data_IF_367261379512
#
_entry.id   IF_367261379512
#
_cell.length_a   1.000
_cell.length_b   1.000
_cell.length_c   1.000
_cell.angle_alpha   90.00
_cell.angle_beta   90.00
_cell.angle_gamma   90.00
#
_symmetry.space_group_name_H-M   'P 1'
#
loop_
_entity.id
_entity.type
_entity.pdbx_description
1 polymer ?
#
# COMPACT_ATOMS: atom_id res chain seq x y z
N UNK A 1 7.47 14.65 -2.98
CA UNK A 1 8.18 15.61 -2.73
C UNK A 1 7.29 17.24 -2.30
N UNK A 2 6.99 17.11 -3.49
CA UNK A 2 5.52 18.76 -3.95
C UNK A 2 4.26 18.43 -2.39
N UNK A 3 3.83 17.41 -2.99
CA UNK A 3 2.57 16.91 -1.89
C UNK A 3 3.50 17.07 -0.18
N UNK A 4 3.82 16.64 0.32
CA UNK A 4 4.61 17.48 1.14
C UNK A 4 4.68 19.08 1.08
N UNK A 5 5.53 19.25 0.30
CA UNK A 5 5.66 20.92 0.42
C UNK A 5 4.49 21.37 0.56
N UNK A 6 3.20 21.12 -0.35
CA UNK A 6 1.94 21.53 -0.21
C UNK A 6 0.91 21.45 1.14
N UNK A 7 1.98 20.94 1.71
CA UNK A 7 1.47 20.89 3.60
C UNK A 7 1.20 19.58 3.81
N UNK A 8 0.61 18.74 2.90
CA UNK A 8 0.16 17.31 3.18
C UNK A 8 1.10 16.37 3.94
N UNK A 9 0.43 15.41 4.46
CA UNK A 9 1.44 14.82 5.70
C UNK A 9 1.43 13.10 4.78
N UNK A 10 2.63 12.87 4.43
CA UNK A 10 2.80 11.68 3.61
C UNK A 10 3.59 10.52 4.48
N UNK A 11 2.97 9.17 4.29
CA UNK A 11 3.55 7.81 4.25
C UNK A 11 3.26 7.22 3.43
N UNK A 12 4.69 6.52 2.79
CA UNK A 12 5.20 5.63 1.51
C UNK A 12 4.94 4.38 2.34
N UNK A 13 4.43 3.19 2.08
CA UNK A 13 3.80 1.84 2.19
C UNK A 13 4.92 1.10 0.88
N UNK A 14 5.74 0.42 0.97
CA UNK A 14 6.34 -0.06 -0.25
C UNK A 14 7.08 -1.41 -0.16
N UNK A 15 6.82 -1.63 -1.47
CA UNK A 15 6.88 -3.18 -1.95
C UNK A 15 8.48 -3.37 -2.52
N UNK A 16 9.23 -4.81 -3.20
CA UNK A 16 9.91 -4.31 -3.65
C UNK A 16 11.37 -5.03 -3.38
N UNK A 17 11.04 -5.33 -1.25
CA UNK A 17 12.65 -5.72 -1.00
C UNK A 17 13.03 -7.05 -1.80
N UNK A 18 12.44 -8.49 -1.40
CA UNK A 18 12.85 -9.33 -1.99
C UNK A 18 13.43 -9.41 -3.41
N UNK A 19 12.54 -8.61 -4.47
CA UNK A 19 13.32 -8.66 -5.77
C UNK A 19 14.75 -7.87 -5.96
N UNK A 20 14.30 -6.64 -5.53
CA UNK A 20 15.89 -6.38 -5.16
C UNK A 20 16.98 -6.59 -4.29
N UNK A 21 16.66 -7.92 -3.32
CA UNK A 21 17.68 -8.33 -3.12
C UNK A 21 18.28 -9.86 -3.75
N UNK A 22 16.77 -10.28 -4.65
CA UNK A 22 17.36 -11.30 -5.40
C UNK A 22 17.92 -10.66 -6.48
N UNK A 23 18.33 -9.75 -6.92
CA UNK A 23 18.97 -8.67 -8.02
C UNK A 23 20.44 -8.87 -7.35
N UNK A 24 20.37 -8.23 -6.36
CA UNK A 24 21.89 -7.71 -5.67
C UNK A 24 22.41 -9.59 -5.51
N UNK A 25 21.97 -10.33 -4.82
CA UNK A 25 22.71 -11.42 -4.44
C UNK A 25 22.75 -12.12 -5.71
N UNK A 26 22.36 -11.37 -7.04
CA UNK A 26 22.37 -12.75 -8.22
C UNK A 26 21.86 -14.05 -8.35
N UNK A 27 20.61 -13.70 -7.48
CA UNK A 27 20.20 -15.28 -7.16
C UNK A 27 19.49 -15.82 -8.31
N UNK A 28 18.37 -17.16 -8.56
CA UNK A 28 17.48 -17.77 -8.60
C UNK A 28 16.41 -16.89 -7.56
N UNK A 29 15.05 -16.73 -8.34
CA UNK A 29 13.97 -16.58 -7.61
C UNK A 29 13.56 -17.51 -6.54
N UNK A 30 13.69 -17.31 -4.92
CA UNK A 30 13.63 -18.14 -4.78
C UNK A 30 12.45 -19.33 -4.45
N UNK A 31 12.37 -20.18 -3.86
CA UNK A 31 11.09 -21.09 -3.72
C UNK A 31 10.83 -21.15 -1.96
N UNK A 32 12.26 -21.21 -1.66
CA UNK A 32 12.15 -21.84 0.03
C UNK A 32 11.81 -19.93 1.07
N UNK A 33 11.36 -20.04 2.09
CA UNK A 33 10.71 -18.83 3.17
C UNK A 33 12.36 -18.21 3.46
N UNK A 34 13.11 -19.36 4.19
CA UNK A 34 14.24 -19.18 4.33
C UNK A 34 14.90 -17.52 4.00
N UNK A 35 15.13 -18.26 2.42
CA UNK A 35 16.06 -17.73 0.95
C UNK A 35 14.98 -15.99 0.92
N UNK A 36 14.22 -16.63 0.83
CA UNK A 36 12.79 -15.02 0.77
C UNK A 36 13.64 -14.27 1.64
N UNK A 37 13.35 -14.22 3.02
CA UNK A 37 13.46 -13.92 4.25
C UNK A 37 15.09 -12.81 3.95
N UNK A 38 15.61 -13.78 3.70
CA UNK A 38 17.27 -13.41 3.12
C UNK A 38 17.33 -11.83 2.21
N UNK A 39 16.83 -12.43 1.25
CA UNK A 39 17.01 -11.96 0.12
C UNK A 39 15.89 -10.43 0.15
N UNK A 40 15.26 -10.28 1.21
CA UNK A 40 14.11 -9.31 1.68
C UNK A 40 15.09 -8.72 2.57
N UNK A 41 15.58 -9.22 3.34
CA UNK A 41 16.71 -8.64 4.17
C UNK A 41 17.78 -7.86 3.45
N UNK A 42 18.59 -8.07 2.22
CA UNK A 42 19.51 -7.62 1.63
C UNK A 42 18.43 -6.29 0.92
N UNK A 43 17.47 -6.71 0.40
CA UNK A 43 16.80 -5.74 -0.81
C UNK A 43 16.17 -4.11 0.14
N UNK A 44 16.08 -4.59 1.43
CA UNK A 44 15.08 -3.46 2.05
C UNK A 44 16.56 -2.47 2.16
N UNK A 45 17.71 -3.02 2.71
CA UNK A 45 18.67 -1.36 2.51
C UNK A 45 18.76 -1.19 1.35
N UNK A 46 18.70 -1.73 -0.01
CA UNK A 46 18.58 -0.95 -1.32
C UNK A 46 17.81 -0.16 -1.12
N UNK A 47 16.08 0.16 -1.16
CA UNK A 47 15.30 0.25 -1.26
C UNK A 47 15.34 1.24 -0.53
N UNK A 48 15.69 1.16 0.92
CA UNK A 48 15.75 2.60 1.89
C UNK A 48 16.77 3.57 1.35
N UNK A 49 18.13 2.96 0.65
CA UNK A 49 19.19 3.72 0.58
C UNK A 49 18.42 4.77 -1.00
N UNK A 50 17.74 4.30 -1.53
CA UNK A 50 17.37 4.70 -3.06
C UNK A 50 16.15 5.60 -2.62
N UNK A 51 15.05 5.17 -1.68
CA UNK A 51 14.11 6.18 -0.99
C UNK A 51 14.81 7.59 -0.69
N UNK A 52 16.20 7.03 0.52
CA UNK A 52 16.91 8.52 1.35
C UNK A 52 17.37 9.40 0.29
N UNK A 53 18.12 8.56 -1.26
CA UNK A 53 18.94 9.54 -1.96
C UNK A 53 18.10 10.36 -2.44
N UNK A 54 16.53 9.67 -2.88
CA UNK A 54 15.74 10.62 -3.99
C UNK A 54 14.89 11.83 -3.56
N UNK A 55 14.67 11.43 -1.87
CA UNK A 55 14.07 12.61 -0.92
C UNK A 55 14.83 13.38 -0.57
N UNK A 56 15.93 13.08 -0.37
CA UNK A 56 17.48 13.63 0.34
C UNK A 56 17.53 15.05 -0.81
N UNK A 57 17.52 14.31 -2.23
CA UNK A 57 17.34 15.65 -3.24
C UNK A 57 16.66 17.01 -3.23
N UNK A 58 15.75 16.55 -2.43
CA UNK A 58 14.47 17.57 -2.14
C UNK A 58 14.63 18.26 -0.61
N UNK A 59 15.18 17.78 0.26
CA UNK A 59 15.58 18.42 1.82
C UNK A 59 14.61 17.48 2.22
N UNK A 60 14.13 16.49 1.90
CA UNK A 60 13.29 15.08 2.67
C UNK A 60 13.78 14.12 3.32
N UNK A 61 13.86 14.39 4.85
CA UNK A 61 13.90 13.15 5.64
C UNK A 61 13.18 12.09 5.34
N UNK A 62 13.80 10.49 5.50
CA UNK A 62 12.86 9.67 5.33
C UNK A 62 13.14 8.88 6.39
N UNK A 63 11.86 7.87 7.38
CA UNK A 63 12.07 6.71 8.24
C UNK A 63 11.88 5.85 8.21
N UNK A 64 12.71 4.98 7.88
CA UNK A 64 12.55 3.57 7.98
C UNK A 64 11.37 2.63 9.06
N UNK A 65 10.06 2.21 8.82
CA UNK A 65 9.16 1.39 9.43
C UNK A 65 9.05 0.12 8.55
N UNK A 66 9.32 -0.74 9.70
CA UNK A 66 9.03 -2.62 9.26
C UNK A 66 8.36 -3.55 10.43
N UNK A 67 7.35 -3.67 10.06
CA UNK A 67 5.59 -3.43 10.72
C UNK A 67 5.73 -5.21 10.09
N UNK A 68 5.05 -5.78 11.52
CA UNK A 68 4.90 -7.39 11.49
C UNK A 68 3.27 -7.06 12.09
N UNK A 69 2.36 -8.30 11.25
CA UNK A 69 1.02 -8.12 11.87
C UNK A 69 0.62 -8.31 13.32
N UNK A 70 1.46 -8.36 14.60
CA UNK A 70 1.73 -8.16 15.48
C UNK A 70 1.93 -6.72 16.14
N UNK A 71 2.02 -6.13 15.35
CA UNK A 71 2.42 -4.95 15.78
C UNK A 71 1.10 -3.79 16.02
N UNK A 72 -0.28 -4.29 15.17
CA UNK A 72 -1.40 -3.93 15.30
C UNK A 72 -2.37 -4.52 15.99
N UNK A 73 -2.06 -6.26 16.26
CA UNK A 73 -2.89 -7.15 16.59
C UNK A 73 -2.34 -6.48 18.64
N UNK A 74 -1.52 -6.46 19.09
CA UNK A 74 -1.47 -6.16 20.01
C UNK A 74 -1.54 -4.46 20.66
N UNK A 75 -2.07 -4.28 21.66
CA UNK A 75 -2.60 -2.81 21.67
C UNK A 75 -1.73 -2.24 22.26
N UNK A 76 -0.56 -2.62 22.88
CA UNK A 76 0.62 -1.57 23.49
C UNK A 76 1.63 -1.27 22.15
N UNK A 77 1.83 -2.18 21.34
CA UNK A 77 2.60 -2.08 20.04
C UNK A 77 1.97 -1.41 19.16
N UNK A 78 0.81 -1.70 18.74
CA UNK A 78 -0.36 -0.51 18.31
C UNK A 78 -0.14 1.15 18.36
N UNK A 79 -0.53 1.34 19.87
CA UNK A 79 -0.06 2.30 20.31
C UNK A 79 1.44 3.00 20.20
N UNK A 80 2.48 2.51 20.56
CA UNK A 80 4.06 2.83 20.30
C UNK A 80 3.76 3.13 19.01
N UNK A 81 3.72 2.07 17.60
CA UNK A 81 3.34 2.33 16.37
C UNK A 81 2.92 3.85 15.75
N UNK A 82 1.63 3.85 16.18
CA UNK A 82 0.94 5.10 15.99
C UNK A 82 1.81 6.59 16.93
N UNK A 83 2.23 6.13 18.11
CA UNK A 83 2.69 7.52 18.80
C UNK A 83 4.28 8.19 17.85
N UNK A 84 4.87 6.94 17.58
CA UNK A 84 5.87 7.31 16.48
C UNK A 84 5.58 7.43 15.14
N UNK A 85 4.60 7.23 14.02
CA UNK A 85 4.06 7.74 13.11
C UNK A 85 3.61 9.11 13.47
N UNK A 86 3.32 9.25 14.09
CA UNK A 86 2.37 10.98 14.60
C UNK A 86 3.50 11.51 14.64
N UNK A 87 4.40 10.89 15.36
CA UNK A 87 5.98 11.92 15.79
C UNK A 87 6.73 12.02 14.53
N UNK A 88 6.50 11.14 13.54
CA UNK A 88 7.70 11.85 12.56
C UNK A 88 6.80 12.52 11.46
N UNK A 89 5.77 12.31 11.54
CA UNK A 89 4.56 13.27 10.70
C UNK A 89 5.04 14.35 11.42
N UNK A 90 4.88 15.12 12.35
CA UNK A 90 5.16 16.21 13.17
C UNK A 90 6.84 16.89 13.21
N UNK A 91 7.68 15.55 12.86
CA UNK A 91 9.12 16.42 12.00
C UNK A 91 9.33 16.38 11.21
N UNK A 92 8.17 16.37 9.95
CA UNK A 92 8.17 16.30 8.64
C UNK A 92 8.48 15.45 7.93
N UNK A 93 9.37 14.29 8.91
CA UNK A 93 10.08 13.13 8.51
C UNK A 93 8.67 12.00 7.45
N UNK A 94 9.00 11.38 6.53
CA UNK A 94 8.63 10.41 5.42
C UNK A 94 8.39 9.32 5.87
N UNK A 95 7.74 8.44 6.61
CA UNK A 95 7.75 6.80 6.48
C UNK A 95 8.12 6.55 5.71
N UNK A 96 8.75 5.56 5.16
CA UNK A 96 8.68 4.60 4.30
C UNK A 96 8.30 2.97 5.09
N UNK A 97 7.01 2.54 4.71
CA UNK A 97 6.70 1.29 5.69
C UNK A 97 6.96 0.09 4.73
N UNK A 98 7.20 -1.21 5.43
CA UNK A 98 7.33 -2.50 4.34
C UNK A 98 7.13 -3.14 5.83
N UNK A 99 6.76 -4.82 5.23
CA UNK A 99 6.82 -6.06 6.00
C UNK A 99 7.88 -6.00 6.63
N UNK A 100 8.22 -6.66 8.22
CA UNK A 100 9.62 -7.22 8.48
C UNK A 100 9.65 -8.42 7.71
N UNK A 101 9.80 -9.05 6.85
CA UNK A 101 10.01 -10.02 6.36
C UNK A 101 10.88 -10.93 7.14
N UNK A 102 11.89 -10.65 7.45
CA UNK A 102 13.30 -11.53 8.10
C UNK A 102 12.45 -12.23 9.34
N UNK A 103 11.36 -11.76 9.80
CA UNK A 103 10.81 -11.43 11.13
C UNK A 103 9.40 -12.63 11.00
N UNK A 104 8.94 -12.20 9.77
CA UNK A 104 7.04 -12.64 9.32
C UNK A 104 7.14 -13.94 9.49
N UNK A 105 6.05 -14.38 9.96
CA UNK A 105 5.51 -15.46 9.93
C UNK A 105 4.87 -15.91 9.28
N UNK A 106 4.31 -17.04 8.50
CA UNK A 106 3.85 -17.63 7.42
C UNK A 106 2.16 -17.61 7.63
N UNK A 107 1.89 -18.05 9.27
CA UNK A 107 0.73 -17.91 9.04
C UNK A 107 0.36 -16.79 9.66
N UNK A 108 0.99 -15.73 9.99
CA UNK A 108 0.22 -14.45 10.70
C UNK A 108 1.13 -13.29 9.70
N UNK A 109 1.74 -13.68 8.27
CA UNK A 109 2.06 -12.82 7.62
C UNK A 109 0.56 -11.25 7.27
N UNK A 110 0.93 -10.21 7.03
CA UNK A 110 0.37 -9.12 6.53
C UNK A 110 -0.09 -9.62 5.08
N UNK A 111 0.46 -10.40 4.31
CA UNK A 111 0.07 -11.22 3.35
C UNK A 111 0.52 -10.38 1.81
N UNK A 112 -0.23 -8.76 1.67
CA UNK A 112 0.58 -8.07 0.39
C UNK A 112 0.39 -6.73 1.64
N UNK A 113 0.98 -5.34 0.77
CA UNK A 113 1.27 -3.99 1.22
C UNK A 113 -0.07 -3.45 0.96
N UNK A 114 -1.13 -4.00 0.43
CA UNK A 114 -2.37 -3.18 0.42
C UNK A 114 -3.13 -3.35 1.92
N UNK A 115 -3.11 -4.75 1.88
CA UNK A 115 -3.40 -4.84 3.14
C UNK A 115 -2.64 -3.95 4.42
N UNK A 116 -1.37 -4.23 4.74
CA UNK A 116 -0.18 -2.99 5.33
C UNK A 116 -0.62 -1.70 5.15
N UNK A 117 -1.28 -1.12 3.79
CA UNK A 117 -1.38 0.31 4.06
C UNK A 117 -2.76 0.25 4.31
N UNK A 118 -3.93 -0.36 4.29
CA UNK A 118 -5.15 0.22 5.10
C UNK A 118 -5.10 -0.13 6.66
N UNK A 119 -3.90 -1.14 7.19
CA UNK A 119 -3.63 -1.46 8.24
C UNK A 119 -3.18 0.25 9.18
N UNK A 120 -2.26 0.69 8.75
CA UNK A 120 -1.43 1.88 8.62
C UNK A 120 -2.62 2.99 8.74
N UNK A 121 -2.84 3.44 7.67
CA UNK A 121 -4.10 4.41 7.71
C UNK A 121 -5.07 4.54 8.77
N UNK A 122 -5.85 3.41 8.88
CA UNK A 122 -6.78 3.20 10.15
C UNK A 122 -5.91 3.10 11.36
N UNK A 123 -4.73 2.85 11.70
CA UNK A 123 -4.20 2.98 12.79
C UNK A 123 -3.33 4.35 12.84
N UNK A 124 -3.38 5.51 11.86
CA UNK A 124 -3.09 6.47 12.58
C UNK A 124 -4.38 7.72 12.14
N UNK A 125 -5.71 7.49 11.71
CA UNK A 125 -6.91 8.02 11.08
C UNK A 125 -6.11 8.78 10.04
N UNK A 126 -6.13 8.15 8.62
CA UNK A 126 -5.43 8.95 7.98
C UNK A 126 -6.31 9.22 6.75
N UNK A 127 -6.60 10.59 6.08
CA UNK A 127 -7.87 11.34 5.11
C UNK A 127 -8.43 9.75 4.41
N UNK A 128 -6.82 9.25 3.46
CA UNK A 128 -6.84 8.89 2.34
C UNK A 128 -5.89 7.73 2.23
N UNK A 129 -6.13 6.92 1.61
CA UNK A 129 -5.17 5.78 1.22
C UNK A 129 -5.02 5.71 -0.46
N UNK A 130 -4.07 5.82 -1.12
CA UNK A 130 -4.21 5.43 -2.80
C UNK A 130 -3.29 4.38 -2.69
N UNK A 131 -3.66 3.46 -3.78
CA UNK A 131 -3.02 2.49 -4.61
C UNK A 131 -2.99 3.14 -5.48
N UNK A 132 -1.35 2.86 -6.23
CA UNK A 132 -0.14 2.76 -6.96
C UNK A 132 -0.88 0.91 -7.61
N UNK A 133 -1.28 0.93 -8.68
CA UNK A 133 -1.20 -0.23 -9.38
C UNK A 133 -1.15 -0.36 -10.62
N UNK A 134 -0.99 -1.73 -11.45
CA UNK A 134 -0.83 -1.55 -12.84
C UNK A 134 -2.34 -1.04 -13.57
N UNK A 135 -3.64 -1.20 -12.82
CA UNK A 135 -4.99 -0.86 -13.42
C UNK A 135 -5.63 0.34 -13.21
N UNK A 136 -5.95 0.72 -13.86
CA UNK A 136 -6.31 1.81 -13.76
C UNK A 136 -7.89 1.96 -12.23
N UNK A 137 -8.63 1.30 -11.80
CA UNK A 137 -9.03 0.85 -10.69
C UNK A 137 -10.23 -0.48 -11.04
N UNK A 138 -11.26 -0.30 -10.74
CA UNK A 138 -12.47 -1.21 -10.52
C UNK A 138 -13.54 -1.20 -11.66
N UNK A 139 -13.44 -1.86 -12.10
CA UNK A 139 -14.03 -2.02 -13.41
C UNK A 139 -15.06 -3.28 -13.50
N UNK A 140 -16.32 -3.11 -14.05
CA UNK A 140 -17.60 -3.61 -14.25
C UNK A 140 -17.44 -4.82 -14.31
N UNK A 141 -16.20 -5.61 -15.10
CA UNK A 141 -15.94 -6.59 -15.79
C UNK A 141 -14.19 -7.00 -15.83
N UNK A 142 -13.69 -7.82 -16.10
CA UNK A 142 -12.16 -7.38 -16.32
C UNK A 142 -11.98 -7.28 -17.51
N UNK A 143 -11.30 -6.32 -17.70
CA UNK A 143 -11.18 -5.31 -19.33
C UNK A 143 -10.55 -5.62 -19.94
N UNK A 144 -9.36 -6.95 -19.73
CA UNK A 144 -8.54 -7.67 -20.62
C UNK A 144 -9.30 -8.85 -21.24
N UNK A 145 -10.42 -9.52 -20.71
CA UNK A 145 -11.59 -10.09 -21.45
C UNK A 145 -13.03 -9.82 -21.88
N UNK A 146 -12.83 -8.35 -21.73
CA UNK A 146 -14.51 -7.74 -22.13
C UNK A 146 -13.75 -5.92 -22.13
N UNK A 147 -13.85 -6.04 -23.36
CA UNK A 147 -13.74 -4.65 -23.93
C UNK A 147 -14.59 -3.69 -23.40
N UNK A 148 -15.31 -3.80 -23.37
CA UNK A 148 -17.19 -3.16 -23.07
C UNK A 148 -17.07 -3.07 -21.53
N UNK A 149 -15.89 -3.31 -20.40
CA UNK A 149 -16.32 -2.77 -19.12
C UNK A 149 -15.77 -1.59 -18.72
N UNK A 150 -16.80 -1.02 -18.14
CA UNK A 150 -16.43 0.24 -18.19
C UNK A 150 -15.88 0.39 -16.13
N UNK A 151 -14.91 1.49 -16.03
CA UNK A 151 -14.55 1.78 -14.87
C UNK A 151 -15.65 2.18 -13.84
N UNK A 152 -15.43 1.92 -12.74
CA UNK A 152 -16.45 2.24 -11.51
C UNK A 152 -15.85 3.36 -11.34
N UNK A 153 -16.39 4.84 -11.23
CA UNK A 153 -15.05 5.87 -10.74
C UNK A 153 -15.55 6.06 -9.18
N UNK A 154 -16.70 5.78 -8.39
CA UNK A 154 -17.15 5.90 -7.19
C UNK A 154 -17.68 4.69 -6.60
N UNK A 155 -17.69 3.86 -5.38
CA UNK A 155 -17.54 2.98 -4.71
C UNK A 155 -18.21 3.60 -3.34
N UNK A 156 -19.51 4.14 -3.09
CA UNK A 156 -20.07 3.99 -1.67
C UNK A 156 -20.35 2.83 -0.65
N UNK A 157 -20.74 2.34 -0.99
CA UNK A 157 -20.49 0.83 -0.22
C UNK A 157 -20.01 -0.26 -0.94
N UNK A 158 -19.07 -0.94 -0.49
CA UNK A 158 -18.68 -2.59 -0.69
C UNK A 158 -19.80 -3.52 -0.49
N UNK A 159 -20.45 -3.34 -1.61
CA UNK A 159 -21.57 -5.03 -1.28
C UNK A 159 -21.23 -6.22 -1.95
N UNK A 160 -21.56 -7.20 -1.70
CA UNK A 160 -20.96 -8.62 -2.12
C UNK A 160 -20.95 -9.01 -3.70
N UNK A 161 -21.77 -7.77 -4.25
CA UNK A 161 -21.53 -7.89 -6.16
C UNK A 161 -20.38 -7.18 -6.27
N UNK A 162 -19.45 -6.27 -5.48
CA UNK A 162 -18.42 -5.07 -5.59
C UNK A 162 -17.55 -6.15 -4.90
N UNK A 163 -17.42 -6.89 -4.14
CA UNK A 163 -16.23 -8.38 -3.82
C UNK A 163 -16.40 -9.18 -4.63
N UNK A 164 -17.64 -9.21 -5.74
CA UNK A 164 -17.43 -10.46 -6.35
C UNK A 164 -16.83 -9.67 -7.88
N UNK A 165 -17.08 -8.90 -8.46
CA UNK A 165 -16.49 -7.72 -9.30
C UNK A 165 -14.93 -8.57 -9.08
N UNK A 166 -14.76 -7.93 -7.84
CA UNK A 166 -13.35 -8.15 -7.43
C UNK A 166 -12.36 -9.30 -7.93
N UNK A 167 -13.04 -10.64 -7.85
CA UNK A 167 -12.84 -11.76 -7.71
C UNK A 167 -13.32 -12.45 -8.37
N UNK A 168 -13.61 -12.23 -9.41
CA UNK A 168 -14.19 -13.09 -11.02
C UNK A 168 -13.54 -14.18 -11.32
N UNK A 169 -14.22 -15.38 -11.87
CA UNK A 169 -13.72 -16.63 -12.34
C UNK A 169 -12.59 -16.15 -13.27
N UNK A 170 -11.27 -15.85 -12.98
CA UNK A 170 -10.01 -16.06 -14.06
C UNK A 170 -9.01 -14.90 -13.26
N UNK A 171 -8.84 -14.72 -12.17
CA UNK A 171 -7.58 -13.77 -11.12
C UNK A 171 -7.14 -15.34 -10.63
N UNK A 172 -6.50 -16.04 -11.63
CA UNK A 172 -5.74 -17.03 -11.46
C UNK A 172 -3.81 -16.12 -11.30
N UNK A 173 -3.63 -15.75 -10.09
CA UNK A 173 -2.19 -15.77 -10.21
C UNK A 173 -1.80 -14.23 -9.76
N UNK A 174 -1.44 -14.29 -8.09
CA UNK A 174 -0.65 -12.82 -7.83
C UNK A 174 -1.61 -13.18 -6.95
N UNK A 175 -0.54 -12.46 -5.69
CA UNK A 175 -0.44 -11.68 -3.94
C UNK A 175 -0.33 -10.15 -4.94
N UNK A 176 -1.63 -9.90 -4.85
CA UNK A 176 -2.10 -8.69 -5.35
C UNK A 176 -2.75 -8.30 -6.10
N UNK A 177 -3.98 -9.00 -6.19
CA UNK A 177 -5.05 -8.88 -7.48
C UNK A 177 -5.95 -8.06 -6.89
N UNK A 178 -7.38 -7.51 -7.83
CA UNK A 178 -8.29 -6.21 -7.16
C UNK A 178 -8.62 -7.42 -5.97
N UNK A 179 -9.32 -8.40 -5.79
CA UNK A 179 -9.58 -8.98 -4.89
C UNK A 179 -8.73 -8.69 -3.27
N UNK A 180 -7.67 -8.49 -3.03
CA UNK A 180 -6.79 -8.14 -2.06
C UNK A 180 -6.66 -6.62 -2.17
N UNK A 181 -6.92 -5.82 -3.12
CA UNK A 181 -7.36 -3.86 -3.15
C UNK A 181 -8.75 -3.89 -2.35
N UNK A 182 -10.01 -4.50 -2.95
CA UNK A 182 -11.17 -4.41 -2.75
C UNK A 182 -11.32 -4.92 -1.11
N UNK A 183 -10.57 -5.79 -0.62
CA UNK A 183 -9.95 -6.39 1.01
C UNK A 183 -9.64 -5.18 1.92
N UNK A 184 -8.39 -4.68 1.31
CA UNK A 184 -7.56 -3.27 1.59
C UNK A 184 -8.92 -2.24 1.73
N UNK A 185 -9.70 -1.80 1.01
CA UNK A 185 -11.09 -0.94 0.64
C UNK A 185 -11.51 -1.16 1.99
N UNK A 186 -12.13 -2.15 1.75
CA UNK A 186 -13.27 -3.13 3.10
C UNK A 186 -12.75 -2.44 4.09
N UNK A 187 -11.15 -2.66 4.53
CA UNK A 187 -10.67 -2.38 5.89
C UNK A 187 -10.63 -0.46 5.91
N UNK A 188 -9.95 -0.19 5.38
CA UNK A 188 -9.94 1.42 5.07
C UNK A 188 -11.13 2.29 5.46
N UNK A 189 -12.35 1.69 4.72
CA UNK A 189 -13.64 2.30 4.25
C UNK A 189 -14.43 2.10 5.79
N UNK A 190 -14.54 1.11 6.79
CA UNK A 190 -14.81 0.55 7.47
C UNK A 190 -14.48 1.27 8.66
N UNK A 191 -13.27 1.75 8.87
CA UNK A 191 -12.53 2.55 9.88
C UNK A 191 -12.64 4.24 9.01
N UNK A 192 -13.23 4.63 8.41
CA UNK A 192 -13.58 6.06 7.85
C UNK A 192 -13.16 6.55 6.95
N UNK A 193 -11.93 5.53 6.44
CA UNK A 193 -10.82 6.44 5.63
C UNK A 193 -11.08 5.67 4.38
N UNK A 194 -10.86 6.76 2.93
CA UNK A 194 -11.36 6.93 2.25
C UNK A 194 -10.07 6.43 1.03
N UNK A 195 -10.72 5.46 0.35
CA UNK A 195 -9.46 4.71 -0.99
C UNK A 195 -9.48 5.03 -2.31
N UNK A 196 -8.29 5.37 -2.79
CA UNK A 196 -8.48 5.27 -4.39
C UNK A 196 -7.46 4.07 -4.56
N UNK A 197 -8.02 3.73 -5.68
CA UNK A 197 -7.04 2.29 -6.55
C UNK A 197 -7.04 2.94 -7.92
N UNK A 198 -5.56 3.03 -8.34
CA UNK A 198 -5.59 3.85 -9.92
C UNK A 198 -4.36 3.17 -10.45
N UNK A 199 -3.78 3.58 -11.30
CA UNK A 199 -2.82 3.52 -12.05
C UNK A 199 -1.39 4.26 -11.87
N UNK A 200 -0.70 3.52 -11.58
CA UNK A 200 0.70 3.96 -11.01
C UNK A 200 1.96 4.35 -12.26
N UNK A 201 1.66 4.18 -13.20
CA UNK A 201 2.39 4.52 -14.77
C UNK A 201 2.89 6.13 -14.63
N UNK A 202 2.29 6.53 -14.33
CA UNK A 202 1.92 8.18 -14.40
C UNK A 202 1.94 8.56 -12.85
N UNK A 203 3.01 9.28 -11.99
CA UNK A 203 2.83 9.23 -10.66
C UNK A 203 2.29 11.03 -10.20
N UNK A 204 2.20 11.53 -11.91
CA UNK A 204 1.77 12.69 -11.61
C UNK A 204 -0.36 13.05 -11.47
N UNK A 205 -0.37 11.46 -11.27
CA UNK A 205 -1.94 11.37 -10.60
C UNK A 205 -2.15 11.63 -9.28
N UNK A 206 -1.17 11.83 -8.64
CA UNK A 206 -1.56 11.85 -7.10
C UNK A 206 -1.65 13.31 -7.33
N UNK A 207 -1.38 14.49 -8.44
CA UNK A 207 -1.87 15.69 -8.02
C UNK A 207 -2.96 15.73 -8.09
N UNK A 208 -3.54 15.34 -9.50
CA UNK A 208 -4.87 15.33 -9.11
C UNK A 208 -5.88 14.44 -8.48
N UNK A 209 -5.56 13.53 -7.65
CA UNK A 209 -6.15 13.59 -6.77
C UNK A 209 -5.98 14.42 -5.57
N UNK A 210 -5.04 14.64 -4.76
CA UNK A 210 -4.59 15.79 -3.77
C UNK A 210 -5.50 16.92 -4.16
N UNK A 211 -5.84 17.41 -5.47
CA UNK A 211 -6.61 18.39 -6.28
C UNK A 211 -8.60 18.19 -5.64
N UNK A 212 -8.80 16.75 -5.47
CA UNK A 212 -10.01 16.00 -5.61
C UNK A 212 -10.83 16.21 -6.70
N UNK A 213 -9.95 15.65 -7.75
CA UNK A 213 -10.10 15.75 -9.40
C UNK A 213 -10.32 14.16 -9.48
N UNK A 214 -11.57 13.69 -10.27
CA UNK A 214 -11.62 12.35 -10.58
C UNK A 214 -10.76 11.34 -11.07
N UNK A 215 -10.24 10.28 -10.34
CA UNK A 215 -9.17 9.49 -10.70
C UNK A 215 -9.38 8.17 -10.36
N UNK A 216 -9.26 7.13 -11.28
CA UNK A 216 -9.40 5.67 -10.79
C UNK A 216 -10.90 5.44 -10.22
N UNK A 217 -10.56 4.45 -9.12
CA UNK A 217 -12.01 4.18 -8.40
C UNK A 217 -11.80 4.69 -6.53
N UNK A 218 -12.58 5.16 -6.58
CA UNK A 218 -12.76 5.89 -5.09
C UNK A 218 -13.97 5.07 -4.28
N UNK A 219 -12.97 4.78 -2.89
CA UNK A 219 -14.16 4.06 -2.21
C UNK A 219 -13.78 4.94 -1.08
N UNK A 220 -15.87 5.25 -0.67
CA UNK A 220 -16.09 6.08 0.08
C UNK A 220 -16.00 5.48 1.58
N UNK A 221 -15.03 6.35 2.69
CA UNK A 221 -15.16 6.07 3.99
C UNK A 221 -16.46 5.93 4.95
N UNK A 222 -16.94 5.65 5.60
CA UNK A 222 -17.89 5.85 6.65
C UNK A 222 -17.69 6.30 7.28
N UNK A 223 -17.93 7.81 7.29
CA UNK A 223 -17.74 8.89 8.57
C UNK A 223 -19.20 8.27 9.64
N UNK A 224 -18.68 8.33 10.67
CA UNK A 224 -19.56 7.88 11.89
C UNK A 224 -20.38 8.87 12.16
#
# INVERSE_FOLDING_TARGET
SDIQNAGHQLIVVSSAATGLGVGKLQIEKPSDITTKQAAAAVGQCELMYTYDRLFGQYNHTVAQMLLTWEDFDHEQRRRNLQNTLERLLQLRAIPIINENDPVACEEYSLGDNDTLAALVATCIHADLVVLLSDIDGLYTADPHTHPEAELIPVVEEITPEIELLAGGAGSSLGTGGMLTKVTAAKRATAAGVDMIITNGAHAEVLYDIVEGKPVGTRFVGRKA
#
